data_IF_061880634294
#
_entry.id   IF_061880634294
#
_cell.length_a   1.000
_cell.length_b   1.000
_cell.length_c   1.000
_cell.angle_alpha   90.00
_cell.angle_beta   90.00
_cell.angle_gamma   90.00
#
_symmetry.space_group_name_H-M   'P 1'
#
loop_
_entity.id
_entity.type
_entity.pdbx_description
1 polymer ?
#
# COMPACT_ATOMS: atom_id res chain seq x y z
N UNK A 1 -7.36 -4.45 -7.80
CA UNK A 1 -6.96 -3.96 -7.19
C UNK A 1 -5.63 -5.22 -6.99
N UNK A 2 -4.08 -4.30 -6.92
CA UNK A 2 -3.27 -5.30 -6.57
C UNK A 2 -2.56 -5.20 -5.27
N UNK A 3 -2.05 -5.34 -4.36
CA UNK A 3 -1.02 -5.19 -3.06
C UNK A 3 0.02 -5.18 -2.90
N UNK A 4 1.28 -5.10 -2.90
CA UNK A 4 2.26 -4.96 -3.05
C UNK A 4 3.21 -4.83 -1.94
N UNK A 5 4.13 -5.53 -1.19
CA UNK A 5 4.70 -5.30 -0.24
C UNK A 5 6.69 -5.65 -0.61
N UNK A 6 7.37 -5.60 0.05
CA UNK A 6 8.98 -6.34 -0.42
C UNK A 6 9.07 -7.74 -0.30
N UNK A 7 7.95 -8.82 -0.31
CA UNK A 7 8.27 -9.74 0.48
C UNK A 7 9.38 -10.31 1.63
N UNK A 8 9.19 -11.77 1.75
CA UNK A 8 10.39 -11.79 2.69
C UNK A 8 10.82 -13.33 2.58
N UNK A 9 12.11 -13.79 2.92
CA UNK A 9 12.43 -15.26 3.29
C UNK A 9 11.61 -15.89 3.73
N UNK A 10 10.96 -15.58 4.75
CA UNK A 10 9.99 -15.89 6.25
C UNK A 10 8.75 -16.21 5.63
N UNK A 11 8.44 -17.18 5.47
CA UNK A 11 6.80 -18.07 5.03
C UNK A 11 5.53 -17.06 5.80
N UNK A 12 6.03 -16.92 6.99
CA UNK A 12 4.86 -16.33 8.22
C UNK A 12 4.70 -14.82 7.75
N UNK A 13 5.69 -14.17 7.44
CA UNK A 13 5.73 -12.61 6.83
C UNK A 13 5.46 -12.83 5.85
N UNK A 14 5.35 -13.45 4.45
CA UNK A 14 4.38 -13.30 3.18
C UNK A 14 2.73 -13.70 3.53
N UNK A 15 2.49 -14.60 4.56
CA UNK A 15 0.92 -14.93 4.61
C UNK A 15 0.81 -13.66 5.81
N UNK A 16 1.48 -12.86 6.24
CA UNK A 16 0.50 -11.60 6.51
C UNK A 16 -0.19 -10.73 5.44
N UNK A 17 1.02 -10.61 4.48
CA UNK A 17 0.38 -9.56 3.23
C UNK A 17 -0.86 -10.00 2.46
N UNK A 18 -0.84 -11.59 2.41
CA UNK A 18 -2.33 -12.46 2.19
C UNK A 18 -3.41 -12.45 3.36
N UNK A 19 -3.30 -12.57 4.67
CA UNK A 19 -4.06 -12.12 5.53
C UNK A 19 -5.09 -10.79 5.53
N UNK A 20 -4.19 -9.62 4.84
CA UNK A 20 -4.41 -8.34 4.79
C UNK A 20 -5.31 -8.19 3.41
N UNK A 21 -5.25 -8.84 2.03
CA UNK A 21 -5.64 -9.10 1.27
C UNK A 21 -7.13 -9.93 1.23
N UNK A 22 -7.18 -10.57 2.28
CA UNK A 22 -8.18 -11.45 2.56
C UNK A 22 -9.29 -10.47 3.22
N UNK A 23 -8.82 -9.65 4.00
CA UNK A 23 -9.52 -8.78 4.77
C UNK A 23 -10.00 -7.24 3.83
N UNK A 24 -8.78 -6.75 3.00
CA UNK A 24 -9.30 -6.09 1.88
C UNK A 24 -10.30 -6.32 1.11
N UNK A 25 -10.16 -7.79 0.44
CA UNK A 25 -11.05 -8.14 -0.02
C UNK A 25 -12.70 -8.36 0.22
N UNK A 26 -12.79 -8.48 1.81
CA UNK A 26 -13.85 -8.54 2.24
C UNK A 26 -14.42 -7.16 2.46
N UNK A 27 -13.89 -6.11 2.89
CA UNK A 27 -14.23 -5.09 3.12
C UNK A 27 -14.66 -4.15 1.53
N UNK A 28 -13.88 -5.09 0.49
CA UNK A 28 -13.98 -4.08 -0.69
C UNK A 28 -15.28 -4.92 -1.34
N UNK A 29 -16.06 -5.73 -1.01
CA UNK A 29 -17.46 -6.43 -1.32
C UNK A 29 -16.67 -6.81 -2.77
N UNK A 30 -17.71 -6.80 -3.92
CA UNK A 30 -18.20 -6.92 -5.30
C UNK A 30 -17.08 -5.52 -6.16
N UNK A 31 -17.39 -4.46 -5.04
CA UNK A 31 -16.54 -3.61 -6.01
C UNK A 31 -15.01 -3.67 -6.51
N UNK A 32 -14.13 -4.22 -6.24
CA UNK A 32 -12.73 -4.69 -6.70
C UNK A 32 -12.56 -6.23 -6.83
N UNK A 33 -11.41 -6.68 -7.72
CA UNK A 33 -10.94 -7.75 -7.40
C UNK A 33 -9.61 -7.65 -6.89
N UNK A 34 -9.18 -7.67 -5.91
CA UNK A 34 -8.27 -7.94 -4.83
C UNK A 34 -7.19 -9.23 -5.06
N UNK A 35 -5.84 -8.99 -5.15
CA UNK A 35 -5.15 -9.69 -5.23
C UNK A 35 -3.73 -9.39 -4.61
N UNK A 36 -2.54 -9.65 -4.20
CA UNK A 36 -1.45 -9.81 -3.42
C UNK A 36 -0.13 -10.22 -4.30
N UNK A 37 0.83 -9.35 -4.35
CA UNK A 37 1.94 -9.96 -4.86
C UNK A 37 3.24 -9.69 -3.95
N UNK A 38 4.55 -10.07 -4.11
CA UNK A 38 5.70 -9.61 -3.57
C UNK A 38 6.33 -8.91 -4.51
N UNK A 39 7.34 -7.71 -3.78
CA UNK A 39 8.05 -7.21 -5.10
C UNK A 39 9.09 -8.38 -5.63
N UNK A 40 10.30 -8.90 -4.54
CA UNK A 40 10.82 -9.58 -4.28
C UNK A 40 11.35 -10.80 -3.30
N UNK A 41 12.04 -11.80 -3.11
CA UNK A 41 12.22 -12.70 -2.27
C UNK A 41 11.31 -13.68 -2.13
N UNK A 42 9.65 -13.86 -2.78
CA UNK A 42 8.33 -14.61 -2.67
C UNK A 42 7.44 -15.03 -3.81
N UNK A 43 6.65 -15.22 -3.35
CA UNK A 43 5.99 -15.71 -4.88
C UNK A 43 4.22 -15.13 -4.11
N UNK A 44 3.33 -14.48 -5.10
CA UNK A 44 3.31 -14.52 -6.09
C UNK A 44 3.95 -13.20 -6.67
N UNK A 45 5.04 -12.90 -7.44
CA UNK A 45 5.49 -11.41 -7.86
C UNK A 45 4.70 -10.72 -8.85
N UNK A 46 5.14 -9.14 -8.82
CA UNK A 46 4.17 -8.49 -9.48
C UNK A 46 3.71 -9.50 -10.75
N UNK A 47 4.29 -9.71 -11.92
CA UNK A 47 4.21 -10.30 -12.96
C UNK A 47 2.74 -10.76 -12.66
N UNK A 48 3.08 -12.09 -11.82
CA UNK A 48 1.68 -13.06 -11.47
C UNK A 48 1.26 -12.51 -10.62
N UNK A 49 0.95 -12.05 -9.98
CA UNK A 49 -0.02 -10.60 -9.41
C UNK A 49 -0.74 -10.09 -10.20
N UNK A 50 -0.55 -9.50 -11.23
CA UNK A 50 -0.97 -8.77 -12.85
C UNK A 50 -2.04 -10.27 -13.57
N UNK A 51 -1.20 -10.90 -13.90
CA UNK A 51 -1.78 -12.19 -14.18
C UNK A 51 -3.06 -12.84 -13.90
N UNK A 52 -2.80 -12.86 -12.18
CA UNK A 52 -3.87 -13.24 -11.91
C UNK A 52 -5.29 -12.18 -11.68
N UNK A 53 -5.19 -10.96 -11.27
CA UNK A 53 -6.11 -10.06 -11.76
C UNK A 53 -6.78 -9.83 -13.05
N UNK A 54 -5.90 -10.30 -14.20
CA UNK A 54 -6.53 -10.14 -15.08
C UNK A 54 -7.04 -11.73 -15.77
N UNK A 55 -6.89 -12.73 -15.27
CA UNK A 55 -7.60 -13.96 -15.11
C UNK A 55 -9.13 -13.68 -14.65
N UNK A 56 -9.11 -13.11 -13.56
CA UNK A 56 -9.80 -12.51 -12.67
C UNK A 56 -10.87 -11.56 -13.22
N UNK A 57 -10.77 -11.42 -14.66
CA UNK A 57 -11.34 -10.28 -15.31
C UNK A 57 -10.55 -8.59 -15.87
N UNK A 58 -9.80 -8.53 -14.72
CA UNK A 58 -9.29 -6.79 -14.12
C UNK A 58 -8.99 -6.83 -15.94
N UNK A 59 -9.20 -5.83 -16.48
CA UNK A 59 -8.50 -4.81 -17.53
C UNK A 59 -8.02 -3.40 -17.35
N UNK A 60 -8.13 -3.36 -15.85
CA UNK A 60 -7.52 -1.78 -15.05
C UNK A 60 -6.62 -2.70 -13.76
N UNK A 61 -5.37 -2.23 -13.27
CA UNK A 61 -5.02 -2.68 -12.31
C UNK A 61 -4.75 -1.47 -11.49
N UNK A 62 -5.05 -1.09 -10.15
CA UNK A 62 -4.53 -0.49 -9.14
C UNK A 62 -3.55 -0.90 -8.21
N UNK A 63 -1.92 -0.88 -8.53
CA UNK A 63 -1.35 -1.17 -7.62
C UNK A 63 -1.13 -0.52 -6.49
N UNK A 64 -1.39 -1.13 -5.46
CA UNK A 64 -1.25 -0.14 -3.97
C UNK A 64 0.10 -0.73 -3.18
N UNK A 65 1.05 0.03 -3.02
CA UNK A 65 2.53 -0.15 -2.46
C UNK A 65 2.26 -0.46 -0.75
N UNK A 66 2.01 -1.85 -0.05
CA UNK A 66 1.80 -1.79 1.04
C UNK A 66 3.01 -1.56 1.78
N UNK A 67 3.53 -0.27 1.83
CA UNK A 67 4.91 0.33 2.31
C UNK A 67 4.34 1.63 3.67
N UNK A 68 4.70 1.72 4.20
CA UNK A 68 4.54 2.56 5.37
C UNK A 68 4.53 4.15 4.65
N UNK A 69 6.43 4.33 4.55
CA UNK A 69 7.10 5.29 3.64
C UNK A 69 7.84 4.94 2.16
N UNK A 70 7.67 6.47 1.53
CA UNK A 70 7.60 6.59 0.23
C UNK A 70 9.25 6.25 -0.24
N UNK A 71 9.84 5.32 0.16
CA UNK A 71 11.22 4.51 0.04
C UNK A 71 11.25 4.27 -1.76
N UNK A 72 12.72 3.52 -1.92
CA UNK A 72 12.89 3.79 -3.57
C UNK A 72 12.46 2.45 -3.77
N UNK A 73 11.99 1.48 -3.49
CA UNK A 73 11.27 0.25 -3.64
C UNK A 73 9.56 0.88 -4.34
N UNK A 74 9.48 1.53 -3.31
CA UNK A 74 7.79 2.00 -3.64
C UNK A 74 7.87 2.95 -5.05
N UNK A 75 8.76 4.14 -4.89
CA UNK A 75 8.52 5.17 -5.91
C UNK A 75 9.45 4.88 -7.16
N UNK A 76 10.00 3.76 -7.17
CA UNK A 76 10.71 3.62 -8.52
C UNK A 76 10.91 2.07 -8.73
N UNK A 77 10.93 0.71 -8.09
CA UNK A 77 10.71 -0.42 -8.21
C UNK A 77 9.57 -1.07 -8.09
N UNK A 78 8.88 -0.66 -7.82
CA UNK A 78 7.51 -1.17 -8.36
C UNK A 78 6.67 -0.10 -9.34
N UNK A 79 7.09 0.82 -9.45
CA UNK A 79 6.75 1.41 -10.59
C UNK A 79 6.82 0.68 -12.06
N UNK A 80 8.24 0.79 -12.00
CA UNK A 80 8.81 0.00 -12.94
C UNK A 80 8.24 -1.64 -13.24
N UNK A 81 8.61 -2.55 -12.73
CA UNK A 81 7.76 -3.64 -11.96
C UNK A 81 6.52 -3.72 -12.79
N UNK A 82 5.39 -3.14 -12.33
CA UNK A 82 3.88 -2.64 -12.70
C UNK A 82 4.05 -2.20 -14.09
N UNK A 83 5.02 -1.60 -14.58
CA UNK A 83 4.45 -0.88 -16.06
C UNK A 83 5.35 -2.23 -16.95
N UNK A 84 5.96 -2.76 -16.46
CA UNK A 84 6.43 -4.09 -17.05
C UNK A 84 5.54 -5.59 -17.32
N UNK A 85 4.76 -5.24 -15.87
CA UNK A 85 3.60 -6.61 -16.33
C UNK A 85 2.68 -5.77 -16.90
N UNK A 86 1.82 -4.85 -16.50
CA UNK A 86 1.10 -4.14 -17.38
C UNK A 86 1.35 -4.18 -18.80
N UNK A 87 2.14 -4.19 -19.52
CA UNK A 87 2.52 -4.19 -20.98
C UNK A 87 2.71 -5.89 -21.45
N UNK A 88 2.70 -6.61 -20.58
CA UNK A 88 3.04 -7.92 -21.06
C UNK A 88 1.26 -8.59 -21.01
N UNK A 89 0.72 -8.12 -19.78
CA UNK A 89 -0.13 -8.40 -19.55
C UNK A 89 -1.41 -7.53 -20.88
N UNK A 90 -0.95 -6.65 -21.06
CA UNK A 90 -2.41 -5.71 -22.23
C UNK A 90 -3.14 -5.40 -21.31
N UNK A 91 -2.98 -4.68 -20.46
CA UNK A 91 -3.90 -4.41 -19.31
C UNK A 91 -3.47 -2.81 -19.33
N UNK A 92 -4.46 -1.53 -18.71
CA UNK A 92 -3.94 -0.43 -18.34
C UNK A 92 -3.62 -0.89 -16.55
N UNK A 93 -2.45 0.37 -16.24
CA UNK A 93 -2.73 0.33 -14.79
C UNK A 93 -1.99 1.72 -14.25
N UNK A 94 -2.17 1.71 -12.83
CA UNK A 94 -1.62 3.02 -11.86
C UNK A 94 -1.02 2.60 -10.73
N UNK A 95 0.13 2.98 -10.55
CA UNK A 95 0.76 2.89 -8.75
C UNK A 95 0.51 4.24 -8.12
N UNK A 96 -0.28 3.76 -7.11
CA UNK A 96 -0.81 4.93 -5.90
C UNK A 96 0.65 5.26 -5.29
N UNK A 97 0.46 5.90 -4.46
CA UNK A 97 1.56 6.58 -2.69
C UNK A 97 1.23 5.26 -1.96
N UNK A 98 2.63 4.96 -1.34
CA UNK A 98 2.73 3.83 -0.55
C UNK A 98 1.37 4.50 0.67
N UNK A 99 1.04 3.63 1.88
CA UNK A 99 0.18 3.93 3.04
C UNK A 99 0.29 5.34 3.18
N UNK A 100 1.83 5.48 3.44
CA UNK A 100 2.38 7.22 4.30
C UNK A 100 1.59 7.18 5.60
N UNK A 101 1.78 8.68 5.89
CA UNK A 101 1.11 9.04 7.45
C UNK A 101 -0.24 9.25 7.42
N UNK A 102 -0.95 8.58 7.86
CA UNK A 102 -2.50 8.46 8.03
C UNK A 102 -2.91 8.11 9.32
N UNK A 103 -3.87 8.62 9.49
CA UNK A 103 -4.52 8.90 10.82
C UNK A 103 -4.94 7.51 11.41
N UNK A 104 -5.33 6.43 10.38
CA UNK A 104 -5.68 4.81 10.60
C UNK A 104 -4.77 4.51 11.13
N UNK A 105 -3.54 4.63 10.51
CA UNK A 105 -2.26 3.83 11.14
C UNK A 105 -1.85 4.33 12.30
N UNK A 106 -2.01 5.75 12.44
CA UNK A 106 -1.88 5.94 13.82
C UNK A 106 -2.51 6.14 15.14
N UNK A 107 -4.17 5.17 14.82
CA UNK A 107 -4.82 4.65 15.63
C UNK A 107 -4.21 3.53 15.86
N UNK A 108 -4.01 2.77 15.02
CA UNK A 108 -3.38 1.13 15.14
C UNK A 108 -2.58 1.14 16.03
N UNK A 109 -1.06 2.23 16.28
CA UNK A 109 0.01 2.19 16.74
C UNK A 109 -0.42 2.66 18.55
N UNK A 110 -1.54 3.35 18.36
CA UNK A 110 -2.29 3.60 20.15
C UNK A 110 -2.44 2.72 20.76
N UNK A 111 -3.75 1.59 19.34
CA UNK A 111 -4.38 0.41 20.18
C UNK A 111 -3.48 -0.77 20.21
N UNK A 112 -2.12 -0.79 19.86
CA UNK A 112 -1.17 -1.57 19.84
C UNK A 112 -0.24 -0.83 21.62
N UNK A 113 -0.42 0.18 21.60
CA UNK A 113 0.51 0.89 22.83
C UNK A 113 -0.73 0.61 24.07
N UNK A 114 -1.74 0.49 23.99
CA UNK A 114 -2.95 0.01 24.81
C UNK A 114 -3.61 1.51 25.49
N UNK A 115 -3.06 2.41 24.47
CA UNK A 115 -3.62 3.86 24.94
C UNK A 115 -4.85 4.50 24.01
N UNK A 116 -6.06 5.11 24.51
CA UNK A 116 -6.65 5.70 23.96
C UNK A 116 -6.74 6.88 22.95
N UNK A 117 -7.57 6.82 21.74
CA UNK A 117 -7.46 7.76 20.91
C UNK A 117 -7.93 9.01 21.57
N UNK A 118 -7.28 10.21 21.24
CA UNK A 118 -7.98 11.48 22.12
C UNK A 118 -7.88 12.21 20.19
N UNK A 119 -9.01 12.65 20.15
CA UNK A 119 -9.30 14.07 19.34
C UNK A 119 -10.23 13.46 18.04
N UNK A 120 -10.20 14.26 17.23
CA UNK A 120 -11.13 13.59 15.70
C UNK A 120 -10.50 12.90 14.62
N UNK A 121 -10.77 11.31 14.45
CA UNK A 121 -10.11 10.62 13.48
C UNK A 121 -9.39 12.14 11.91
N UNK A 122 -8.73 12.41 12.10
CA UNK A 122 -8.64 13.31 10.72
C UNK A 122 -8.76 12.27 9.40
N UNK A 123 -9.81 12.42 8.82
CA UNK A 123 -10.39 11.28 7.82
C UNK A 123 -9.69 11.85 6.69
N UNK A 124 -9.07 12.91 6.22
CA UNK A 124 -8.49 13.51 5.44
C UNK A 124 -7.36 14.09 5.32
N UNK A 125 -6.38 13.68 5.98
CA UNK A 125 -4.96 14.46 5.49
C UNK A 125 -4.62 13.66 4.49
N UNK A 126 -4.14 14.88 3.58
CA UNK A 126 -2.98 14.57 2.56
C UNK A 126 -2.24 13.61 2.59
N UNK A 127 -1.56 13.17 1.97
CA UNK A 127 -0.41 12.32 1.83
C UNK A 127 0.81 13.14 1.94
N UNK A 128 1.49 12.43 3.10
CA UNK A 128 3.04 13.60 3.68
C UNK A 128 3.64 12.77 2.70
N UNK A 129 4.57 14.22 1.96
CA UNK A 129 5.47 13.94 0.52
C UNK A 129 6.26 13.53 1.96
N UNK A 130 6.86 13.35 2.96
CA UNK A 130 8.34 13.42 3.78
C UNK A 130 9.10 14.97 3.38
N UNK A 131 8.53 15.85 3.04
CA UNK A 131 9.21 16.63 3.30
C UNK A 131 8.45 17.91 4.10
N UNK A 132 8.94 18.42 5.34
CA UNK A 132 8.92 18.74 6.16
C UNK A 132 7.89 20.26 5.92
N UNK A 133 8.85 21.31 5.26
CA UNK A 133 8.32 22.70 4.47
C UNK A 133 6.85 22.29 3.58
N UNK A 134 6.65 21.67 3.33
CA UNK A 134 5.82 20.82 2.17
C UNK A 134 4.78 19.78 2.77
N UNK A 135 4.79 19.60 4.24
CA UNK A 135 3.74 18.91 4.70
C UNK A 135 2.28 19.59 5.10
N UNK A 136 1.41 19.29 4.15
CA UNK A 136 0.37 19.98 4.78
C UNK A 136 -0.09 19.43 6.43
N UNK A 137 0.07 18.54 6.66
CA UNK A 137 -0.44 18.35 8.36
C UNK A 137 0.05 18.90 9.24
N UNK A 138 -1.05 19.50 9.92
CA UNK A 138 -0.73 20.72 11.46
C UNK A 138 0.09 19.61 12.08
N UNK A 139 0.35 18.69 12.12
CA UNK A 139 1.09 18.08 13.30
C UNK A 139 3.06 17.89 12.53
N UNK A 140 2.94 18.17 11.28
CA UNK A 140 4.52 18.07 10.71
C UNK A 140 5.50 19.13 11.33
N UNK A 141 4.92 20.18 11.70
CA UNK A 141 5.95 21.62 12.39
C UNK A 141 6.12 20.69 13.83
N UNK A 142 7.44 21.00 13.37
CA UNK A 142 7.90 20.93 14.61
C UNK A 142 7.80 21.42 15.78
N UNK A 143 8.79 21.60 17.01
CA UNK A 143 8.24 22.08 18.46
C UNK A 143 9.02 23.49 18.21
N UNK A 144 9.46 23.78 17.05
CA UNK A 144 10.34 24.77 17.15
C UNK A 144 9.51 26.38 16.52
N UNK A 145 8.09 26.21 16.26
CA UNK A 145 7.57 27.07 15.60
C UNK A 145 6.08 27.78 16.40
N UNK A 146 6.47 27.82 17.85
CA UNK A 146 6.18 28.60 18.94
C UNK A 146 7.04 29.75 19.58
#
# INVERSE_FOLDING_TARGET
>A
MLLVDHGSRRAEANEQLRCVTDLVRHLAGDSAIVAHAHMELASPDIAAGFAACVEAGADHVVVVPYFLFAGRHATQDIPRLASEAAARCGVSHEVTAPLGVHAAIAGVVLERAGLPEHGEPARNLPACSGDRDDCPAPYCSGPDSA
#
